data_IF_303573994746
#
_entry.id   IF_303573994746
#
_cell.length_a   1.000
_cell.length_b   1.000
_cell.length_c   1.000
_cell.angle_alpha   90.00
_cell.angle_beta   90.00
_cell.angle_gamma   90.00
#
_symmetry.space_group_name_H-M   'P 1'
#
loop_
_entity.id
_entity.type
_entity.pdbx_description
1 polymer ?
#
# COMPACT_ATOMS: atom_id res chain seq x y z
N UNK A 1 20.83 22.67 -3.18
CA UNK A 1 19.71 22.01 -3.68
C UNK A 1 19.38 21.16 -2.09
N UNK A 2 17.88 21.07 -2.36
CA UNK A 2 17.79 20.55 -0.77
C UNK A 2 17.97 18.84 -1.05
N UNK A 3 18.51 18.00 -0.33
CA UNK A 3 18.82 16.94 -0.76
C UNK A 3 17.42 15.73 -0.47
N UNK A 4 15.99 16.00 -0.10
CA UNK A 4 15.27 15.08 -0.69
C UNK A 4 14.74 15.66 -1.93
N UNK A 5 14.71 16.98 -2.55
CA UNK A 5 14.52 16.75 -4.24
C UNK A 5 15.22 16.88 -4.71
N UNK A 6 16.69 16.04 -4.67
CA UNK A 6 17.91 15.40 -5.62
C UNK A 6 17.56 13.84 -5.26
N UNK A 7 16.97 13.71 -4.66
CA UNK A 7 16.46 12.30 -4.25
C UNK A 7 15.00 11.66 -5.05
N UNK A 8 14.55 12.49 -5.69
CA UNK A 8 13.37 12.47 -6.36
C UNK A 8 12.34 12.38 -5.48
N UNK A 9 12.02 13.40 -4.20
CA UNK A 9 11.01 12.80 -3.48
C UNK A 9 10.45 14.03 -3.79
N UNK A 10 9.21 13.87 -4.11
CA UNK A 10 7.69 15.13 -4.05
C UNK A 10 7.68 15.63 -2.65
N UNK A 11 6.64 16.75 -2.10
CA UNK A 11 6.66 16.97 -1.12
C UNK A 11 5.66 16.36 -0.01
N UNK A 12 4.71 16.04 -0.58
CA UNK A 12 3.81 14.93 -0.28
C UNK A 12 4.30 13.44 0.41
N UNK A 13 5.27 12.67 0.04
CA UNK A 13 6.23 11.87 0.46
C UNK A 13 6.90 12.15 1.39
N UNK A 14 7.96 13.17 1.33
CA UNK A 14 8.72 13.72 2.01
C UNK A 14 7.94 14.13 3.85
N UNK A 15 7.15 14.75 3.53
CA UNK A 15 6.23 15.52 4.80
C UNK A 15 5.71 13.97 5.62
N UNK A 16 5.10 12.64 4.48
CA UNK A 16 4.77 11.81 5.21
C UNK A 16 5.90 10.78 5.51
N UNK A 17 6.94 10.74 5.12
CA UNK A 17 8.38 10.28 6.03
C UNK A 17 8.52 11.02 7.38
N UNK A 18 8.60 12.26 7.25
CA UNK A 18 8.89 13.07 8.67
C UNK A 18 7.61 12.61 9.17
N UNK A 19 6.78 12.75 9.17
CA UNK A 19 5.55 12.45 10.13
C UNK A 19 5.42 10.97 10.68
N UNK A 20 5.86 9.70 9.86
CA UNK A 20 5.90 8.50 10.50
C UNK A 20 7.20 8.56 11.44
N UNK A 21 7.95 8.91 11.20
CA UNK A 21 9.37 9.34 12.31
C UNK A 21 9.36 9.81 13.52
N UNK A 22 8.53 10.90 13.25
CA UNK A 22 7.83 11.32 14.53
C UNK A 22 7.05 10.82 15.44
N UNK A 23 5.90 9.74 14.74
CA UNK A 23 5.16 8.74 15.36
C UNK A 23 5.90 8.03 15.77
N UNK A 24 7.10 7.25 15.35
CA UNK A 24 7.53 6.31 16.12
C UNK A 24 8.81 6.98 16.95
N UNK A 25 8.70 7.75 17.52
CA UNK A 25 9.53 8.83 18.13
C UNK A 25 8.49 9.08 19.37
N UNK A 26 6.95 9.23 19.48
CA UNK A 26 6.37 8.95 20.42
C UNK A 26 6.10 8.36 21.83
N UNK A 27 5.90 8.42 23.07
CA UNK A 27 6.07 7.37 24.20
C UNK A 27 4.74 6.97 23.80
N UNK A 28 4.93 5.16 24.54
CA UNK A 28 4.33 4.07 23.69
C UNK A 28 2.86 4.14 23.83
N UNK A 29 2.25 4.94 24.96
CA UNK A 29 1.31 5.51 25.19
C UNK A 29 -0.10 6.10 24.03
N UNK A 30 0.65 6.88 23.74
CA UNK A 30 0.35 8.25 22.43
C UNK A 30 0.71 7.38 21.34
N UNK A 31 2.02 6.55 21.22
CA UNK A 31 2.35 5.82 19.93
C UNK A 31 1.31 4.99 18.76
N UNK A 32 0.54 3.72 20.17
CA UNK A 32 -0.37 3.19 19.59
C UNK A 32 -1.50 4.24 18.80
N UNK A 33 -1.93 5.39 19.40
CA UNK A 33 -3.20 5.82 18.39
C UNK A 33 -2.44 6.43 17.30
N UNK A 34 -1.16 7.01 17.37
CA UNK A 34 -0.66 7.69 16.30
C UNK A 34 -0.60 6.79 14.92
N UNK A 35 -0.13 5.49 15.11
CA UNK A 35 0.35 4.44 14.07
C UNK A 35 -1.04 4.07 13.54
N UNK A 36 -2.58 4.04 14.12
CA UNK A 36 -3.35 4.10 13.54
C UNK A 36 -3.97 4.59 12.18
N UNK A 37 -3.01 6.06 11.63
CA UNK A 37 -2.58 7.34 11.15
C UNK A 37 -1.67 6.93 9.84
N UNK A 38 -1.06 5.75 9.85
CA UNK A 38 0.27 5.42 9.47
C UNK A 38 -0.36 4.42 8.23
N UNK A 39 -1.32 3.78 8.20
CA UNK A 39 -2.60 2.61 7.49
C UNK A 39 -3.31 3.55 6.38
N UNK A 40 -2.81 3.17 5.14
CA UNK A 40 -3.30 3.54 4.24
C UNK A 40 -3.78 2.31 3.09
N UNK A 41 -4.85 1.70 2.73
CA UNK A 41 -4.79 0.56 2.24
C UNK A 41 -5.92 0.65 0.66
N UNK A 42 -5.08 2.17 0.24
CA UNK A 42 -5.61 1.65 -0.74
C UNK A 42 -5.05 1.24 -2.34
N UNK A 43 -5.67 0.47 -2.97
CA UNK A 43 -5.56 -0.46 -4.12
C UNK A 43 -5.73 0.77 -5.46
N UNK A 44 -4.57 0.62 -5.65
CA UNK A 44 -4.34 1.13 -7.42
C UNK A 44 -4.43 0.24 -8.45
N UNK A 45 -5.89 0.18 -9.23
CA UNK A 45 -6.28 -0.49 -10.54
C UNK A 45 -5.58 0.77 -12.02
N UNK A 46 -4.91 0.24 -12.14
CA UNK A 46 -4.42 0.75 -13.62
C UNK A 46 -4.91 -0.09 -14.39
N UNK A 47 -6.17 1.46 -15.59
CA UNK A 47 -6.72 0.94 -16.90
C UNK A 47 -6.01 1.04 -18.07
N UNK A 48 -5.81 0.15 -18.77
CA UNK A 48 -5.09 0.50 -20.21
C UNK A 48 -6.11 -0.24 -21.61
N UNK A 49 -6.11 0.67 -22.16
CA UNK A 49 -7.44 0.31 -23.13
C UNK A 49 -8.58 -0.27 -23.17
N UNK A 50 -9.28 0.81 -21.59
CA UNK A 50 -10.34 0.21 -21.41
C UNK A 50 -10.64 -1.47 -20.54
N UNK A 51 -9.92 -2.24 -19.92
CA UNK A 51 -9.47 -3.20 -19.41
C UNK A 51 -8.45 -2.93 -17.97
N UNK A 52 -8.90 -3.30 -16.92
CA UNK A 52 -7.38 -3.17 -15.77
C UNK A 52 -6.80 -4.07 -16.10
N UNK A 53 -5.82 -3.63 -15.51
CA UNK A 53 -3.94 -4.18 -16.01
C UNK A 53 -3.70 -5.72 -14.24
N UNK A 54 -4.07 -5.00 -13.66
CA UNK A 54 -4.55 -6.34 -12.69
C UNK A 54 -5.67 -6.72 -12.59
N UNK A 55 -6.14 -7.86 -13.25
CA UNK A 55 -6.71 -8.91 -12.90
C UNK A 55 -6.55 -9.73 -11.63
N UNK A 56 -6.86 -9.42 -10.05
CA UNK A 56 -7.12 -10.62 -9.18
C UNK A 56 -7.97 -11.26 -9.27
N UNK A 57 -7.19 -12.77 -10.01
CA UNK A 57 -7.50 -13.93 -10.77
C UNK A 57 -8.09 -14.68 -9.09
N UNK A 58 -8.59 -14.57 -8.17
CA UNK A 58 -9.28 -15.23 -6.62
C UNK A 58 -9.87 -16.21 -7.59
N UNK A 59 -10.12 -16.56 -9.27
CA UNK A 59 -10.76 -18.00 -9.49
C UNK A 59 -10.16 -19.04 -9.44
N UNK A 60 -8.82 -18.61 -9.91
CA UNK A 60 -8.17 -19.99 -10.63
C UNK A 60 -7.51 -21.23 -9.06
N UNK A 61 -7.73 -20.69 -7.86
CA UNK A 61 -8.05 -21.79 -6.89
C UNK A 61 -9.22 -22.50 -6.45
N UNK A 62 -10.34 -21.60 -7.43
CA UNK A 62 -11.35 -22.37 -6.91
C UNK A 62 -11.89 -23.42 -8.74
N UNK A 63 -11.59 -23.22 -9.54
CA UNK A 63 -10.80 -24.20 -10.27
C UNK A 63 -10.49 -25.18 -10.42
N UNK A 64 -9.00 -25.07 -9.65
CA UNK A 64 -8.16 -26.33 -9.44
C UNK A 64 -8.66 -27.18 -8.29
N UNK A 65 -9.49 -26.95 -7.83
CA UNK A 65 -10.80 -27.74 -6.55
C UNK A 65 -11.76 -28.40 -7.27
N UNK A 66 -12.35 -27.60 -8.39
CA UNK A 66 -13.38 -28.93 -9.18
C UNK A 66 -12.98 -29.43 -10.12
N UNK A 67 -11.94 -29.85 -10.55
CA UNK A 67 -11.38 -30.15 -11.72
C UNK A 67 -10.61 -31.78 -10.76
N UNK A 68 -10.53 -31.52 -9.56
CA UNK A 68 -10.36 -32.75 -8.66
C UNK A 68 -11.13 -33.80 -8.43
N UNK A 69 -12.43 -33.16 -8.04
CA UNK A 69 -13.71 -33.98 -7.50
C UNK A 69 -14.53 -34.46 -9.06
N UNK A 70 -13.90 -33.60 -10.58
CA UNK A 70 -14.75 -34.36 -11.37
C UNK A 70 -13.97 -35.08 -11.86
N UNK A 71 -13.29 -36.54 -11.88
CA UNK A 71 -12.35 -37.37 -12.24
C UNK A 71 -12.84 -38.37 -11.49
#
# INVERSE_FOLDING_TARGET
MTAWRAAGLNYINYSNIAARLVRKALKPEQRAQAVRRDESHIKFTKWVNGKPESEYRSDETLFAFSSIVSG
#
